data_IF_172720229724
#
_entry.id   IF_172720229724
#
_cell.length_a   1.000
_cell.length_b   1.000
_cell.length_c   1.000
_cell.angle_alpha   90.00
_cell.angle_beta   90.00
_cell.angle_gamma   90.00
#
_symmetry.space_group_name_H-M   'P 1'
#
loop_
_entity.id
_entity.type
_entity.pdbx_description
1 polymer ?
#
# COMPACT_ATOMS: atom_id res chain seq x y z
N UNK A 1 28.98 30.41 -6.52
CA UNK A 1 29.22 29.88 -5.29
C UNK A 1 28.03 29.39 -4.56
N UNK A 2 27.33 30.27 -4.49
CA UNK A 2 26.38 30.52 -3.83
C UNK A 2 25.01 29.60 -3.73
N UNK A 3 25.24 28.54 -4.82
CA UNK A 3 24.28 27.29 -4.78
C UNK A 3 24.20 26.26 -3.85
N UNK A 4 25.43 26.37 -3.41
CA UNK A 4 26.05 25.23 -2.15
C UNK A 4 25.58 25.82 -0.73
N UNK A 5 25.73 27.16 -0.73
CA UNK A 5 24.98 27.54 0.63
C UNK A 5 23.28 27.37 0.49
N UNK A 6 22.96 28.02 -0.44
CA UNK A 6 21.54 27.56 -0.43
C UNK A 6 20.70 26.39 -0.10
N UNK A 7 21.17 26.08 -0.72
CA UNK A 7 21.18 24.09 -0.12
C UNK A 7 21.65 23.54 0.87
N UNK A 8 22.43 24.29 1.83
CA UNK A 8 23.13 24.01 3.23
C UNK A 8 22.21 24.72 3.68
N UNK A 9 21.06 25.68 4.21
CA UNK A 9 20.35 26.42 4.30
C UNK A 9 19.13 25.71 4.26
N UNK A 10 18.42 25.01 3.22
CA UNK A 10 17.34 24.33 3.15
C UNK A 10 17.66 23.05 3.89
N UNK A 11 18.82 21.86 3.98
CA UNK A 11 18.83 21.06 4.37
C UNK A 11 18.38 21.69 6.27
N UNK A 12 19.18 22.56 6.41
CA UNK A 12 19.23 22.86 7.65
C UNK A 12 17.97 22.64 8.09
N UNK A 13 17.30 23.94 7.58
CA UNK A 13 15.87 24.69 7.91
C UNK A 13 14.66 23.07 7.93
N UNK A 14 14.78 21.87 7.43
CA UNK A 14 14.32 21.08 7.23
C UNK A 14 14.63 19.68 8.23
N UNK A 15 15.68 20.08 9.55
CA UNK A 15 15.83 19.53 10.27
C UNK A 15 15.52 19.92 11.52
N UNK A 16 15.30 19.12 12.07
CA UNK A 16 14.34 19.72 13.45
C UNK A 16 15.85 20.41 14.75
N UNK A 17 15.61 21.75 15.09
CA UNK A 17 16.32 22.29 15.76
C UNK A 17 17.52 21.23 16.75
N UNK A 18 16.92 20.24 17.35
CA UNK A 18 17.62 19.20 18.22
C UNK A 18 18.37 18.56 18.14
N UNK A 19 18.81 18.45 16.12
CA UNK A 19 19.50 17.37 15.51
C UNK A 19 20.54 18.66 14.98
N UNK A 20 20.93 19.87 15.01
CA UNK A 20 21.69 20.57 14.53
C UNK A 20 22.93 20.08 14.91
N UNK A 21 23.22 19.93 15.91
CA UNK A 21 24.59 19.13 16.73
C UNK A 21 25.38 18.09 16.01
N UNK A 22 24.58 17.30 14.96
CA UNK A 22 25.00 16.19 13.96
C UNK A 22 25.10 17.11 12.38
N UNK A 23 25.31 18.37 12.48
CA UNK A 23 25.37 19.12 11.13
C UNK A 23 26.23 20.12 11.32
N UNK A 24 27.03 20.18 12.11
CA UNK A 24 27.58 21.72 12.90
C UNK A 24 29.12 21.41 12.62
N UNK A 25 29.74 20.25 12.39
CA UNK A 25 31.25 19.82 12.14
C UNK A 25 31.10 19.43 10.18
N UNK A 26 30.47 19.76 9.54
CA UNK A 26 30.29 18.84 8.36
C UNK A 26 30.60 19.88 7.36
N UNK A 27 31.56 19.68 6.66
CA UNK A 27 32.52 20.44 5.61
C UNK A 27 31.65 20.37 4.73
N UNK A 28 31.04 19.71 3.78
CA UNK A 28 30.20 19.71 2.74
C UNK A 28 28.25 19.19 2.79
N UNK A 29 27.88 19.62 2.48
CA UNK A 29 26.70 19.15 1.87
C UNK A 29 26.52 17.57 2.01
N UNK A 30 27.22 16.95 1.26
CA UNK A 30 27.44 15.57 1.15
C UNK A 30 27.33 14.60 3.03
N UNK A 31 28.35 15.38 3.31
CA UNK A 31 28.66 14.88 4.51
C UNK A 31 27.69 15.16 6.02
N UNK A 32 27.46 16.30 5.24
CA UNK A 32 25.48 16.35 6.81
C UNK A 32 24.68 15.15 6.27
N UNK A 33 24.34 14.96 5.10
CA UNK A 33 23.59 14.24 4.43
C UNK A 33 24.07 12.92 4.98
N UNK A 34 25.03 12.28 4.71
CA UNK A 34 25.49 11.19 5.31
C UNK A 34 25.49 11.05 6.57
N UNK A 35 26.09 12.20 7.72
CA UNK A 35 26.27 12.07 9.18
C UNK A 35 24.50 11.62 9.54
N UNK A 36 23.48 12.60 8.66
CA UNK A 36 22.17 12.70 8.82
C UNK A 36 21.74 11.13 8.46
N UNK A 37 22.01 10.72 7.44
CA UNK A 37 21.55 8.98 7.28
C UNK A 37 21.90 7.92 7.96
N UNK A 38 22.99 8.06 8.45
CA UNK A 38 24.01 6.82 9.37
C UNK A 38 23.14 6.95 11.14
N UNK A 39 23.03 8.09 10.86
CA UNK A 39 22.12 8.31 12.54
C UNK A 39 20.38 8.73 12.72
N UNK A 40 20.24 8.44 11.31
CA UNK A 40 18.71 8.69 11.05
C UNK A 40 17.97 7.66 10.15
N UNK A 41 18.65 7.54 9.11
CA UNK A 41 18.54 5.94 8.54
C UNK A 41 17.69 4.97 9.57
N UNK A 42 16.32 4.40 9.45
CA UNK A 42 16.36 3.06 10.30
C UNK A 42 17.19 2.29 9.84
N UNK A 43 17.59 1.73 10.38
CA UNK A 43 18.69 0.44 10.61
C UNK A 43 17.90 -0.19 9.63
N UNK A 44 18.37 -0.99 8.60
CA UNK A 44 17.96 -1.75 8.00
C UNK A 44 16.82 -2.87 8.46
N UNK A 45 17.08 -3.34 9.68
CA UNK A 45 15.53 -3.64 10.74
C UNK A 45 14.36 -3.31 11.29
N UNK A 46 14.89 -1.45 11.16
CA UNK A 46 14.22 -0.99 11.72
C UNK A 46 12.66 -0.81 10.84
N UNK A 47 14.10 -0.51 9.23
CA UNK A 47 13.10 -0.48 8.08
C UNK A 47 12.19 -1.64 7.59
N UNK A 48 12.61 -2.95 7.95
CA UNK A 48 12.48 -3.74 7.61
C UNK A 48 10.78 -4.02 8.48
N UNK A 49 11.15 -3.56 9.97
CA UNK A 49 9.43 -3.46 11.12
C UNK A 49 8.65 -2.74 10.60
N UNK A 50 9.14 -1.50 9.76
CA UNK A 50 7.76 -0.91 9.29
C UNK A 50 7.36 -1.18 8.38
N UNK A 51 7.83 -1.95 7.43
CA UNK A 51 7.26 -2.39 6.14
C UNK A 51 6.55 -3.61 6.52
N UNK A 52 6.90 -4.63 7.70
CA UNK A 52 6.15 -5.78 8.13
C UNK A 52 4.79 -5.02 8.79
N UNK A 53 5.15 -3.97 9.56
CA UNK A 53 3.57 -3.19 9.92
C UNK A 53 2.62 -2.64 8.97
N UNK A 54 3.54 -1.80 8.28
CA UNK A 54 2.93 -1.29 7.08
C UNK A 54 2.12 -2.53 6.59
N UNK A 55 2.52 -3.82 6.45
CA UNK A 55 2.32 -4.82 5.52
C UNK A 55 0.91 -5.65 6.32
N UNK A 56 0.98 -5.76 7.66
CA UNK A 56 0.19 -6.23 8.58
C UNK A 56 -1.02 -5.20 8.99
N UNK A 57 -0.76 -4.16 8.73
CA UNK A 57 -2.03 -2.69 8.44
C UNK A 57 -2.89 -2.70 7.36
N UNK A 58 -2.18 -3.13 6.24
CA UNK A 58 -2.59 -2.99 5.19
C UNK A 58 -3.61 -3.93 4.65
N UNK A 59 -2.99 -5.45 4.83
CA UNK A 59 -3.89 -6.85 5.02
C UNK A 59 -5.05 -6.65 6.19
N UNK A 60 -5.09 -6.21 7.30
CA UNK A 60 -6.08 -5.60 8.10
C UNK A 60 -7.44 -5.03 7.02
N UNK A 61 -8.71 -5.40 8.00
CA UNK A 61 -10.12 -5.41 7.37
C UNK A 61 -10.17 -3.52 6.97
N UNK A 62 -10.50 -3.13 6.26
CA UNK A 62 -10.56 -2.15 5.73
C UNK A 62 -11.34 -1.16 6.85
N UNK A 63 -11.08 0.17 7.75
CA UNK A 63 -11.36 0.76 8.39
C UNK A 63 -12.96 1.18 7.84
N UNK A 64 -13.89 1.03 8.85
CA UNK A 64 -15.86 1.84 8.51
C UNK A 64 -14.70 3.09 7.77
N UNK A 65 -15.77 3.08 7.01
CA UNK A 65 -15.73 4.61 6.22
C UNK A 65 -14.75 4.88 5.05
N UNK A 66 -13.63 4.18 4.95
CA UNK A 66 -12.72 3.95 4.20
C UNK A 66 -13.32 3.56 2.54
N UNK A 67 -13.06 4.62 1.80
CA UNK A 67 -12.97 3.90 0.53
C UNK A 67 -12.50 2.56 0.21
N UNK A 68 -12.73 1.69 -0.41
CA UNK A 68 -12.42 0.16 -0.92
C UNK A 68 -11.57 0.02 -1.99
N UNK A 69 -11.47 1.47 -2.57
CA UNK A 69 -10.79 1.28 -3.73
C UNK A 69 -9.04 1.73 -3.23
N UNK A 70 -9.49 2.68 -2.58
CA UNK A 70 -8.29 3.43 -1.48
C UNK A 70 -7.52 2.02 -0.80
N UNK A 71 -8.04 1.72 -0.02
CA UNK A 71 -7.56 0.04 1.01
C UNK A 71 -6.73 -0.86 -0.12
N UNK A 72 -7.11 -1.37 -1.34
CA UNK A 72 -6.78 -1.80 -2.92
C UNK A 72 -5.57 -1.20 -2.93
N UNK A 73 -5.51 0.24 -2.90
CA UNK A 73 -4.46 0.44 -3.41
C UNK A 73 -2.97 0.49 -2.15
N UNK A 74 -3.66 1.06 -1.37
CA UNK A 74 -2.37 0.59 -0.17
C UNK A 74 -1.87 -0.69 0.35
N UNK A 75 -2.66 -1.48 -0.06
CA UNK A 75 -2.85 -3.10 -0.44
C UNK A 75 -1.47 -3.53 -1.30
N UNK A 76 -1.77 -2.83 -2.27
CA UNK A 76 -1.01 -3.55 -3.52
C UNK A 76 0.67 -2.48 -3.10
N UNK A 77 0.77 -1.06 -2.64
CA UNK A 77 1.74 -0.64 -2.45
C UNK A 77 2.53 -1.19 -1.33
N UNK A 78 1.68 -1.52 -0.19
CA UNK A 78 2.16 -2.36 0.91
C UNK A 78 2.95 -3.78 0.40
N UNK A 79 2.29 -4.62 -0.68
CA UNK A 79 2.46 -5.45 -1.14
C UNK A 79 4.31 -5.32 -2.02
N UNK A 80 4.20 -4.51 -2.53
CA UNK A 80 5.29 -3.90 -3.36
C UNK A 80 6.36 -3.56 -2.11
N UNK A 81 6.49 -2.68 -1.42
CA UNK A 81 7.74 -3.10 -0.42
C UNK A 81 7.99 -4.13 0.44
N UNK A 82 6.95 -5.32 0.51
CA UNK A 82 6.88 -6.40 1.00
C UNK A 82 7.93 -7.09 0.51
N UNK A 83 7.26 -6.88 -1.05
CA UNK A 83 8.24 -7.85 -1.87
C UNK A 83 10.21 -7.20 -1.76
N UNK A 84 9.92 -6.10 -1.99
CA UNK A 84 11.25 -5.58 -2.00
C UNK A 84 12.00 -5.77 -0.95
N UNK A 85 11.74 -6.17 -0.27
CA UNK A 85 11.96 -6.51 1.84
C UNK A 85 12.60 -8.02 1.80
N UNK A 86 11.73 -8.83 0.87
CA UNK A 86 11.93 -10.33 0.76
C UNK A 86 10.98 -10.55 1.91
N UNK A 87 10.12 -10.41 2.18
CA UNK A 87 9.57 -10.79 3.66
C UNK A 87 8.50 -11.89 3.50
N UNK A 88 8.90 -12.82 4.66
CA UNK A 88 8.40 -14.10 4.77
C UNK A 88 6.84 -14.01 4.19
N UNK A 89 6.11 -13.22 5.26
CA UNK A 89 4.56 -13.22 4.81
C UNK A 89 4.15 -12.84 3.34
N UNK A 90 4.92 -12.20 2.65
CA UNK A 90 4.72 -12.30 1.13
C UNK A 90 5.05 -13.29 0.37
N UNK A 91 5.90 -14.39 0.63
CA UNK A 91 6.31 -15.44 0.07
C UNK A 91 5.21 -16.25 0.06
N UNK A 92 5.00 -16.77 -1.16
CA UNK A 92 4.38 -18.60 -1.75
C UNK A 92 3.06 -18.07 -1.54
N UNK A 93 1.62 -18.75 -1.16
CA UNK A 93 0.14 -18.34 -1.11
C UNK A 93 -0.01 -17.57 -0.20
N UNK A 94 0.84 -17.35 0.74
CA UNK A 94 0.20 -16.28 2.11
C UNK A 94 -0.14 -15.06 1.77
N UNK A 95 -0.06 -14.22 1.06
CA UNK A 95 -0.60 -13.12 0.86
C UNK A 95 -1.79 -13.31 0.34
N UNK A 96 -1.82 -14.62 -0.41
CA UNK A 96 -3.52 -14.53 -1.06
C UNK A 96 -4.62 -15.07 -0.04
N UNK A 97 -4.07 -15.75 0.92
CA UNK A 97 -5.02 -16.40 1.90
C UNK A 97 -5.35 -14.90 2.74
N UNK A 98 -4.48 -14.71 3.04
CA UNK A 98 -4.06 -13.27 4.00
C UNK A 98 -5.47 -12.19 3.58
N UNK A 99 -5.25 -12.07 1.88
CA UNK A 99 -6.38 -11.10 0.99
C UNK A 99 -7.94 -11.63 0.90
N UNK A 100 -8.11 -12.97 0.78
CA UNK A 100 -9.44 -13.83 1.08
C UNK A 100 -9.84 -13.63 2.26
N UNK A 101 -9.20 -13.86 3.31
CA UNK A 101 -9.38 -13.67 4.79
C UNK A 101 -10.06 -11.49 4.94
N UNK A 102 -9.36 -11.06 4.63
CA UNK A 102 -9.69 -9.66 4.59
C UNK A 102 -11.04 -9.12 3.78
N UNK A 103 -11.09 -9.71 2.43
CA UNK A 103 -12.09 -9.74 1.55
C UNK A 103 -13.39 -10.45 1.93
N UNK A 104 -13.27 -11.33 3.01
CA UNK A 104 -14.24 -12.08 3.55
C UNK A 104 -15.50 -11.00 4.14
N UNK A 105 -15.73 -10.07 4.79
CA UNK A 105 -16.58 -9.27 5.30
C UNK A 105 -16.74 -8.36 4.60
N UNK A 106 -16.39 -8.07 3.44
CA UNK A 106 -16.34 -7.44 2.25
C UNK A 106 -17.56 -7.82 1.03
N UNK A 107 -17.08 -8.83 0.67
CA UNK A 107 -17.31 -10.02 -0.77
C UNK A 107 -17.25 -11.16 -0.04
N UNK A 108 -18.22 -12.11 0.48
CA UNK A 108 -17.65 -13.17 1.14
C UNK A 108 -18.02 -14.15 -0.71
N UNK A 109 -18.65 -13.92 -1.26
CA UNK A 109 -18.77 -14.44 -2.74
C UNK A 109 -17.51 -14.68 -3.24
N UNK A 110 -16.84 -13.87 -3.06
CA UNK A 110 -15.15 -13.67 -3.79
C UNK A 110 -14.10 -14.42 -3.18
N UNK A 111 -14.41 -14.64 -1.82
CA UNK A 111 -13.82 -14.80 -0.96
C UNK A 111 -13.53 -16.41 -0.99
N UNK A 112 -14.69 -16.88 -0.86
CA UNK A 112 -14.75 -18.04 -0.95
C UNK A 112 -14.73 -19.16 -2.52
N UNK A 113 -15.05 -18.14 -3.36
CA UNK A 113 -14.24 -18.54 -4.79
C UNK A 113 -13.11 -18.82 -5.53
N UNK A 114 -12.46 -17.41 -4.50
CA UNK A 114 -10.43 -17.53 -4.60
C UNK A 114 -10.33 -18.60 -3.20
N UNK A 115 -10.78 -19.12 -2.39
CA UNK A 115 -10.05 -19.88 -1.54
C UNK A 115 -10.43 -21.30 -2.01
N UNK A 116 -11.22 -21.36 -3.10
CA UNK A 116 -11.85 -22.91 -3.38
C UNK A 116 -10.53 -23.14 -4.66
N UNK A 117 -10.10 -21.74 -5.62
CA UNK A 117 -8.84 -21.62 -6.25
C UNK A 117 -7.83 -22.12 -5.81
N UNK A 118 -7.09 -21.39 -4.55
CA UNK A 118 -6.25 -21.30 -4.39
C UNK A 118 -6.08 -22.65 -3.43
N UNK A 119 -6.98 -23.47 -3.17
CA UNK A 119 -6.88 -25.21 -2.71
C UNK A 119 -6.80 -25.72 -3.59
N UNK A 120 -7.17 -25.43 -4.81
CA UNK A 120 -6.70 -26.37 -6.09
C UNK A 120 -5.29 -26.23 -6.39
N UNK A 121 -4.79 -25.09 -6.39
CA UNK A 121 -3.25 -24.56 -7.09
C UNK A 121 -2.14 -25.23 -5.95
N UNK A 122 -1.13 -26.42 -6.64
CA UNK A 122 -0.58 -26.94 -6.20
C UNK A 122 0.88 -25.73 -5.96
N UNK A 123 0.92 -25.79 -4.41
CA UNK A 123 2.57 -24.89 -4.42
C UNK A 123 3.41 -24.07 -5.57
N UNK A 124 3.32 -25.49 -6.07
CA UNK A 124 5.03 -25.64 -6.81
C UNK A 124 4.18 -25.62 -8.74
N UNK A 125 3.22 -25.33 -8.81
CA UNK A 125 2.66 -25.54 -10.10
C UNK A 125 2.91 -24.47 -10.88
N UNK A 126 2.88 -24.20 -12.31
CA UNK A 126 3.32 -22.88 -13.21
C UNK A 126 1.97 -21.95 -13.16
N UNK A 127 0.98 -22.71 -12.56
CA UNK A 127 -0.25 -21.78 -12.76
C UNK A 127 -0.43 -21.05 -11.38
N UNK A 128 0.60 -20.30 -10.57
CA UNK A 128 0.44 -19.63 -9.34
C UNK A 128 -0.35 -18.33 -9.52
N UNK A 129 -1.76 -17.94 -9.41
CA UNK A 129 -1.89 -16.58 -9.57
C UNK A 129 -0.99 -14.96 -9.29
N UNK A 130 -0.92 -14.16 -10.19
CA UNK A 130 -0.16 -13.48 -9.32
C UNK A 130 -1.24 -12.42 -8.29
N UNK A 131 -0.47 -11.79 -7.37
CA UNK A 131 -1.33 -11.02 -6.22
C UNK A 131 -1.89 -10.15 -6.85
N UNK A 132 -1.28 -9.56 -7.76
CA UNK A 132 -1.68 -8.09 -8.05
C UNK A 132 -3.02 -8.32 -9.21
N UNK A 133 -3.16 -9.65 -9.69
CA UNK A 133 -3.82 -10.28 -10.79
C UNK A 133 -5.62 -10.61 -9.72
N UNK A 134 -5.00 -10.99 -8.53
CA UNK A 134 -6.38 -10.90 -7.92
C UNK A 134 -6.98 -9.55 -7.59
N UNK A 135 -5.74 -8.76 -6.92
CA UNK A 135 -6.45 -7.41 -6.61
C UNK A 135 -6.87 -6.29 -7.87
N UNK A 136 -6.54 -6.80 -8.62
CA UNK A 136 -7.58 -6.44 -10.39
C UNK A 136 -8.45 -6.53 -10.25
N UNK A 137 -8.90 -8.29 -10.12
CA UNK A 137 -10.05 -9.11 -10.35
C UNK A 137 -11.15 -8.23 -8.80
N UNK A 138 -10.71 -8.27 -8.04
CA UNK A 138 -11.59 -7.95 -6.92
C UNK A 138 -12.01 -5.74 -7.28
N UNK A 139 -11.59 -5.74 -7.89
CA UNK A 139 -11.52 -4.24 -8.30
C UNK A 139 -12.11 -3.96 -9.56
N UNK A 140 -12.33 -4.83 -10.23
CA UNK A 140 -13.19 -5.28 -11.77
C UNK A 140 -14.20 -5.14 -11.65
N UNK A 141 -14.77 -6.68 -10.43
CA UNK A 141 -15.97 -7.35 -9.95
C UNK A 141 -16.75 -6.03 -9.11
N UNK A 142 -15.49 -5.09 -8.82
CA UNK A 142 -16.83 -4.19 -7.70
C UNK A 142 -16.99 -3.39 -8.56
N UNK A 143 -16.68 -2.27 -10.02
CA UNK A 143 -16.90 -1.48 -10.66
C UNK A 143 -17.95 -2.64 -11.66
N UNK A 144 -18.14 -3.42 -11.91
CA UNK A 144 -18.60 -4.15 -12.58
C UNK A 144 -20.38 -4.03 -11.69
N UNK A 145 -20.38 -4.50 -10.31
CA UNK A 145 -21.43 -4.64 -9.01
C UNK A 145 -22.12 -3.10 -9.13
N UNK A 146 -21.09 -1.93 -9.15
CA UNK A 146 -21.48 -0.99 -9.27
C UNK A 146 -22.35 -0.28 -10.57
N UNK A 147 -21.80 -0.62 -11.78
CA UNK A 147 -22.53 -0.78 -13.19
C UNK A 147 -23.78 -0.88 -12.80
N UNK A 148 -23.73 -2.15 -12.54
CA UNK A 148 -25.65 -3.15 -12.09
C UNK A 148 -26.45 -2.50 -11.09
N UNK A 149 -25.47 -2.02 -10.47
CA UNK A 149 -26.47 -1.10 -9.27
C UNK A 149 -27.12 0.11 -9.14
N UNK A 150 -26.21 1.03 -10.04
CA UNK A 150 -26.31 2.31 -10.39
C UNK A 150 -28.27 2.16 -11.27
N UNK A 151 -28.81 3.30 -10.33
CA UNK A 151 -30.39 3.08 -10.94
C UNK A 151 -30.32 4.35 -12.35
N UNK A 152 -31.10 2.93 -13.58
CA UNK A 152 -31.04 3.89 -14.38
C UNK A 152 -31.42 5.20 -14.39
N UNK A 153 -31.20 6.21 -15.65
CA UNK A 153 -31.72 7.31 -15.14
C UNK A 153 -33.46 7.44 -15.15
N UNK A 154 -33.64 7.86 -13.69
CA UNK A 154 -35.20 8.27 -13.91
C UNK A 154 -35.48 9.47 -14.68
N UNK A 155 -35.58 9.51 -15.73
CA UNK A 155 -36.64 10.21 -16.13
C UNK A 155 -37.53 11.23 -15.62
N UNK A 156 -37.12 12.01 -15.16
CA UNK A 156 -38.40 13.01 -14.25
C UNK A 156 -39.47 13.71 -15.93
N UNK A 157 -40.60 12.70 -15.74
CA UNK A 157 -41.61 13.65 -16.41
C UNK A 157 -41.53 14.72 -16.23
N UNK A 158 -41.56 15.80 -16.78
CA UNK A 158 -42.17 16.85 -16.53
C UNK A 158 -43.64 16.58 -16.40
N UNK A 159 -44.19 16.84 -15.28
CA UNK A 159 -45.70 17.45 -15.02
C UNK A 159 -45.56 18.69 -15.73
N UNK A 160 -46.37 18.87 -17.05
CA UNK A 160 -46.80 19.96 -17.72
C UNK A 160 -48.05 19.87 -16.59
N UNK A 161 -48.43 21.76 -16.14
CA UNK A 161 -49.11 22.57 -16.06
C UNK A 161 -50.19 22.64 -17.19
N UNK A 162 -51.44 22.38 -17.16
CA UNK A 162 -52.52 22.61 -17.42
C UNK A 162 -53.29 23.76 -16.87
#
# INVERSE_FOLDING_TARGET
MEAMGDLRARIQSTISRRNFQYTRNCKSVAEMLQSLHVRFAPSNQARRNEVTKAWHLAIQRPKRGTAITKWLYDLESAYDEAVDFDLPEVKGLHPHFALTSASLEIDSSFANDWDRKLLKIDEKGPNKPDFREIVKELRDLRRLRESRTSPAPRHSAFQATF
#
